data_IF_539167739424
#
_entry.id   IF_539167739424
#
_cell.length_a   1.000
_cell.length_b   1.000
_cell.length_c   1.000
_cell.angle_alpha   90.00
_cell.angle_beta   90.00
_cell.angle_gamma   90.00
#
_symmetry.space_group_name_H-M   'P 1'
#
loop_
_entity.id
_entity.type
_entity.pdbx_description
1 polymer ?
#
# COMPACT_ATOMS: atom_id res chain seq x y z
N UNK A 1 -9.06 26.53 14.25
CA UNK A 1 -9.72 25.75 15.14
C UNK A 1 -8.68 24.33 14.36
N UNK A 2 -7.74 23.40 14.36
CA UNK A 2 -7.80 21.83 13.92
C UNK A 2 -9.14 21.07 14.46
N UNK A 3 -9.57 20.49 13.67
CA UNK A 3 -10.98 19.43 13.96
C UNK A 3 -10.08 18.19 14.22
N UNK A 4 -10.02 17.41 15.54
CA UNK A 4 -9.49 16.24 15.25
C UNK A 4 -9.93 15.27 14.65
N UNK A 5 -9.84 15.46 13.06
CA UNK A 5 -10.36 14.01 11.72
C UNK A 5 -9.55 12.50 13.12
N UNK A 6 -10.71 12.41 13.78
CA UNK A 6 -10.75 11.01 14.18
C UNK A 6 -11.23 9.96 13.46
N UNK A 7 -10.48 9.13 12.71
CA UNK A 7 -11.13 8.10 11.41
C UNK A 7 -11.55 6.82 12.79
N UNK A 8 -12.80 6.73 12.10
CA UNK A 8 -13.93 5.48 12.83
C UNK A 8 -13.23 4.09 12.43
N UNK A 9 -13.22 3.34 13.55
CA UNK A 9 -12.97 1.73 13.36
C UNK A 9 -13.15 0.84 12.37
N UNK A 10 -14.37 1.69 11.80
CA UNK A 10 -15.12 1.21 10.59
C UNK A 10 -14.77 1.33 9.58
N UNK A 11 -14.15 3.04 9.30
CA UNK A 11 -14.00 3.51 8.35
C UNK A 11 -12.36 2.78 8.26
N UNK A 12 -11.11 2.48 8.86
CA UNK A 12 -9.82 1.62 9.36
C UNK A 12 -10.27 0.40 8.77
N UNK A 13 -11.30 -0.23 8.76
CA UNK A 13 -11.67 -1.93 8.69
C UNK A 13 -12.07 -1.68 7.23
N UNK A 14 -12.87 -0.98 7.15
CA UNK A 14 -13.42 -1.08 5.11
C UNK A 14 -11.37 -0.77 4.18
N UNK A 15 -10.74 0.33 5.02
CA UNK A 15 -9.79 0.59 4.51
C UNK A 15 -9.06 -0.38 4.06
N UNK A 16 -8.91 -1.24 5.22
CA UNK A 16 -7.94 -2.65 5.08
C UNK A 16 -8.21 -3.75 4.38
N UNK A 17 -10.25 -4.31 4.33
CA UNK A 17 -10.68 -4.72 3.70
C UNK A 17 -10.61 -4.83 1.84
N UNK A 18 -10.13 -2.93 1.33
CA UNK A 18 -10.49 -2.74 0.18
C UNK A 18 -9.12 -2.71 -0.26
N UNK A 19 -7.75 -2.41 0.51
CA UNK A 19 -6.49 -2.62 0.13
C UNK A 19 -6.38 -4.52 0.06
N UNK A 20 -6.55 -4.85 0.96
CA UNK A 20 -6.65 -6.70 0.51
C UNK A 20 -7.33 -7.29 -0.66
N UNK A 21 -8.57 -6.60 -0.58
CA UNK A 21 -9.13 -6.81 -2.11
C UNK A 21 -8.89 -6.20 -3.46
N UNK A 22 -8.07 -5.37 -3.29
CA UNK A 22 -8.19 -4.57 -4.57
C UNK A 22 -7.05 -5.62 -5.49
N UNK A 23 -5.91 -4.64 -6.07
CA UNK A 23 -4.85 -5.21 -7.32
C UNK A 23 -4.51 -7.10 -6.75
N UNK A 24 -4.08 -7.45 -5.42
CA UNK A 24 -3.77 -8.61 -4.78
C UNK A 24 -4.16 -9.56 -5.60
N UNK A 25 -5.67 -10.12 -5.00
CA UNK A 25 -6.24 -10.37 -5.17
C UNK A 25 -6.48 -11.76 -6.39
N UNK A 26 -6.33 -10.28 -7.51
CA UNK A 26 -6.22 -10.61 -9.19
C UNK A 26 -5.31 -11.15 -9.38
N UNK A 27 -3.97 -10.44 -8.86
CA UNK A 27 -2.51 -10.65 -10.07
C UNK A 27 -1.22 -11.76 -8.66
N UNK A 28 -2.08 -11.37 -7.59
CA UNK A 28 -0.88 -12.84 -7.09
C UNK A 28 -1.11 -14.05 -7.00
N UNK A 29 -2.42 -14.77 -7.29
CA UNK A 29 -2.66 -15.90 -7.15
C UNK A 29 -2.30 -16.55 -8.64
N UNK A 30 -2.23 -15.87 -9.57
CA UNK A 30 -1.68 -15.78 -10.69
C UNK A 30 -0.51 -15.98 -11.14
N UNK A 31 0.23 -14.92 -10.29
CA UNK A 31 2.20 -14.69 -10.45
C UNK A 31 2.60 -15.92 -9.26
N UNK A 32 1.69 -16.17 -8.42
CA UNK A 32 2.06 -17.56 -7.69
C UNK A 32 2.35 -18.94 -8.24
N UNK A 33 0.94 -19.05 -9.00
CA UNK A 33 1.29 -20.35 -9.54
C UNK A 33 1.88 -20.62 -10.94
N UNK A 34 1.73 -19.31 -11.90
CA UNK A 34 3.12 -19.44 -12.84
C UNK A 34 4.41 -19.41 -12.37
N UNK A 35 4.74 -19.37 -10.75
CA UNK A 35 6.04 -19.27 -10.89
C UNK A 35 6.66 -20.88 -9.95
N UNK A 36 5.08 -20.92 -8.98
CA UNK A 36 5.36 -22.14 -8.29
C UNK A 36 4.38 -23.36 -8.53
N UNK A 37 4.16 -23.44 -9.24
CA UNK A 37 2.94 -24.44 -9.51
C UNK A 37 1.67 -24.64 -8.54
N UNK A 38 1.79 -25.94 -8.09
CA UNK A 38 0.81 -26.13 -7.10
C UNK A 38 1.32 -25.99 -5.26
N UNK A 39 2.62 -25.30 -5.36
CA UNK A 39 3.47 -24.81 -3.91
C UNK A 39 2.80 -23.40 -3.95
N UNK A 40 2.21 -22.38 -4.61
CA UNK A 40 2.03 -21.06 -4.56
C UNK A 40 1.35 -20.62 -3.53
N UNK A 41 0.64 -21.52 -2.85
CA UNK A 41 0.01 -21.13 -0.94
C UNK A 41 0.78 -20.83 -0.07
N UNK A 42 2.51 -21.93 -0.24
CA UNK A 42 3.27 -21.81 1.10
C UNK A 42 3.30 -20.04 1.06
N UNK A 43 4.05 -19.58 0.31
CA UNK A 43 4.56 -17.91 0.52
C UNK A 43 3.47 -16.90 0.90
N UNK A 44 2.56 -17.36 0.48
CA UNK A 44 1.45 -16.84 1.05
C UNK A 44 1.19 -16.62 2.60
N UNK A 45 1.05 -17.72 3.31
CA UNK A 45 1.38 -18.37 4.21
C UNK A 45 2.40 -17.73 5.05
N UNK A 46 3.64 -17.90 4.32
CA UNK A 46 4.90 -17.20 5.29
C UNK A 46 5.06 -16.15 5.33
N UNK A 47 4.27 -15.73 4.09
CA UNK A 47 3.97 -13.74 3.91
C UNK A 47 2.90 -13.42 5.28
N UNK A 48 2.57 -13.91 5.60
CA UNK A 48 1.25 -13.48 6.37
C UNK A 48 1.74 -13.73 7.87
N UNK A 49 2.60 -14.96 8.15
CA UNK A 49 3.34 -15.20 9.32
C UNK A 49 4.02 -14.32 9.32
N UNK A 50 5.04 -13.88 8.79
CA UNK A 50 6.35 -12.54 8.85
C UNK A 50 5.46 -11.45 9.02
N UNK A 51 4.43 -11.00 8.45
CA UNK A 51 3.51 -9.54 9.11
C UNK A 51 3.21 -9.37 10.87
N UNK A 52 3.01 -10.75 11.21
CA UNK A 52 2.63 -10.83 12.53
C UNK A 52 3.96 -9.92 14.10
N UNK A 53 4.65 -10.58 13.78
CA UNK A 53 6.04 -10.24 14.15
C UNK A 53 5.91 -8.58 14.21
N UNK A 54 5.92 -7.88 12.81
CA UNK A 54 6.11 -6.83 12.58
C UNK A 54 4.66 -5.59 13.37
N UNK A 55 3.55 -6.63 12.75
CA UNK A 55 2.27 -5.75 13.62
C UNK A 55 2.14 -5.60 15.11
N UNK A 56 2.94 -6.79 16.11
CA UNK A 56 3.17 -6.50 17.38
C UNK A 56 4.31 -5.73 17.91
N UNK A 57 5.19 -5.32 17.07
CA UNK A 57 6.43 -4.48 17.09
C UNK A 57 5.93 -2.91 16.66
N UNK A 58 4.80 -2.95 15.85
CA UNK A 58 4.76 -1.43 15.87
C UNK A 58 3.69 -0.99 16.46
N UNK A 59 2.83 -1.66 17.11
CA UNK A 59 2.05 -2.02 18.21
C UNK A 59 2.87 -1.30 19.23
N UNK A 60 3.18 -1.98 19.79
CA UNK A 60 4.68 -1.72 20.62
C UNK A 60 4.95 0.13 21.18
N UNK A 61 5.71 -0.05 19.56
CA UNK A 61 6.11 1.34 19.70
C UNK A 61 5.43 2.39 19.72
N UNK A 62 4.13 2.48 19.18
CA UNK A 62 3.02 3.17 19.59
C UNK A 62 2.50 3.08 21.07
N UNK A 63 3.00 2.44 21.96
CA UNK A 63 2.16 2.31 22.89
C UNK A 63 3.45 2.99 24.31
N UNK A 64 4.30 2.90 23.68
CA UNK A 64 5.29 3.70 24.18
C UNK A 64 5.56 5.19 23.74
N UNK A 65 4.70 5.32 22.55
CA UNK A 65 4.86 6.86 22.61
C UNK A 65 3.60 7.30 22.16
N UNK A 66 2.31 7.07 22.47
CA UNK A 66 1.10 7.27 22.35
C UNK A 66 0.69 9.04 21.84
N UNK A 67 1.47 10.02 21.99
CA UNK A 67 1.41 11.58 21.08
C UNK A 67 2.31 11.83 20.17
N UNK A 68 2.76 11.00 19.66
CA UNK A 68 4.33 11.12 18.35
C UNK A 68 3.82 10.31 17.58
N UNK A 69 3.75 10.86 16.16
CA UNK A 69 3.65 10.48 15.10
C UNK A 69 5.39 9.65 14.84
N UNK A 70 5.27 8.62 14.02
CA UNK A 70 6.28 7.58 13.31
C UNK A 70 7.22 8.86 13.02
N UNK A 71 7.21 9.72 12.06
CA UNK A 71 8.24 10.42 11.85
C UNK A 71 9.01 11.13 12.86
N UNK A 72 7.83 11.65 14.17
CA UNK A 72 8.97 12.23 15.31
C UNK A 72 9.32 11.33 16.03
N UNK A 73 8.88 10.20 16.19
CA UNK A 73 9.99 9.14 16.74
C UNK A 73 10.88 8.42 16.12
N UNK A 74 10.54 8.66 15.29
CA UNK A 74 12.14 8.11 14.03
C UNK A 74 13.00 9.16 14.39
N UNK A 75 12.65 10.34 14.13
CA UNK A 75 13.57 11.44 14.30
C UNK A 75 14.39 11.59 15.79
N UNK A 76 13.91 11.13 16.88
CA UNK A 76 14.40 11.03 17.83
C UNK A 76 15.07 9.79 18.40
N UNK A 77 14.90 8.83 18.12
CA UNK A 77 15.27 7.28 17.71
C UNK A 77 16.65 7.51 16.83
N UNK A 78 16.44 7.72 16.24
CA UNK A 78 17.70 7.69 14.52
C UNK A 78 18.83 9.08 14.28
N UNK A 79 17.91 10.13 15.35
CA UNK A 79 18.06 11.33 14.66
C UNK A 79 17.62 11.71 12.91
N UNK A 80 18.01 13.63 13.39
CA UNK A 80 17.33 14.55 11.67
C UNK A 80 17.56 14.15 10.61
N UNK A 81 19.16 13.72 10.63
CA UNK A 81 19.52 13.46 9.55
C UNK A 81 19.53 11.65 8.88
N UNK A 82 19.56 11.27 9.60
CA UNK A 82 19.89 9.69 9.23
C UNK A 82 18.08 9.58 8.90
N UNK A 83 17.25 9.43 9.72
CA UNK A 83 16.42 9.47 9.52
C UNK A 83 15.66 9.95 8.68
N UNK A 84 16.13 11.07 7.86
CA UNK A 84 14.50 12.20 6.62
C UNK A 84 15.77 11.13 5.52
N UNK A 85 17.10 10.87 5.41
CA UNK A 85 17.33 10.23 4.44
C UNK A 85 16.57 8.98 4.08
N UNK A 86 16.49 7.73 5.33
CA UNK A 86 15.74 6.94 5.36
C UNK A 86 14.06 7.17 4.85
N UNK A 87 13.61 8.40 5.14
CA UNK A 87 12.33 8.60 4.45
C UNK A 87 12.20 9.12 3.26
N UNK A 88 13.02 9.49 2.41
CA UNK A 88 13.39 9.75 0.84
C UNK A 88 13.37 8.13 0.12
N UNK A 89 14.43 6.96 1.12
CA UNK A 89 13.91 6.34 0.31
C UNK A 89 13.23 5.01 0.42
N UNK A 90 12.14 5.44 1.23
CA UNK A 90 10.67 4.99 1.86
C UNK A 90 9.83 5.23 0.36
N UNK A 91 9.71 6.92 0.63
CA UNK A 91 9.10 7.30 -0.21
C UNK A 91 9.46 6.90 -1.74
N UNK A 92 10.40 6.90 -1.82
CA UNK A 92 10.78 6.23 -3.63
C UNK A 92 10.57 4.95 -3.51
N UNK A 93 10.40 4.21 -2.17
CA UNK A 93 10.38 2.76 -2.46
C UNK A 93 8.69 2.63 -2.93
N UNK A 94 8.04 3.81 -2.39
CA UNK A 94 6.46 3.58 -2.51
C UNK A 94 5.76 4.28 -4.00
N UNK A 95 6.96 4.92 -4.47
CA UNK A 95 6.29 5.29 -5.69
C UNK A 95 6.53 4.57 -6.95
N UNK A 96 7.54 3.81 -6.69
CA UNK A 96 7.82 2.24 -7.16
C UNK A 96 6.87 1.81 -6.89
N UNK A 97 6.27 0.95 -6.15
CA UNK A 97 5.34 0.41 -5.86
C UNK A 97 3.98 0.96 -6.39
N UNK A 98 3.52 2.22 -6.10
CA UNK A 98 2.48 2.58 -7.04
C UNK A 98 2.51 2.06 -8.30
N UNK A 99 3.25 2.57 -8.59
CA UNK A 99 3.44 2.51 -10.44
C UNK A 99 3.37 1.09 -11.13
N UNK A 100 3.83 0.40 -9.84
CA UNK A 100 3.58 -1.40 -10.52
C UNK A 100 2.20 -1.58 -9.96
N UNK A 101 1.81 -0.65 -9.62
CA UNK A 101 0.09 -1.77 -8.83
C UNK A 101 -0.76 -0.84 -9.81
N UNK A 102 -0.40 -0.22 -10.49
CA UNK A 102 -1.15 0.90 -11.70
C UNK A 102 -1.04 -0.04 -12.93
N UNK A 103 0.20 -0.29 -13.15
CA UNK A 103 0.28 -1.19 -14.57
C UNK A 103 -0.43 -2.54 -14.54
N UNK A 104 -0.22 -3.50 -13.40
CA UNK A 104 -1.45 -4.19 -13.36
C UNK A 104 -2.51 -4.26 -13.36
N UNK A 105 -3.38 -3.06 -12.67
CA UNK A 105 -4.59 -2.88 -12.61
C UNK A 105 -4.94 -2.80 -14.20
N UNK A 106 -3.74 -1.71 -15.07
CA UNK A 106 -4.36 -1.47 -16.50
C UNK A 106 -4.52 -2.68 -16.98
N UNK A 107 -3.53 -3.76 -16.70
CA UNK A 107 -2.88 -4.69 -17.67
C UNK A 107 -4.89 -5.76 -17.19
N UNK A 108 -4.76 -5.63 -16.40
CA UNK A 108 -6.06 -6.63 -15.62
C UNK A 108 -7.46 -6.16 -16.57
N UNK A 109 -7.31 -4.13 -16.52
CA UNK A 109 -8.86 -3.95 -17.01
C UNK A 109 -8.46 -3.99 -18.64
N UNK A 110 -7.19 -3.86 -19.39
CA UNK A 110 -6.91 -4.02 -20.56
C UNK A 110 -7.62 -5.25 -21.22
N UNK A 111 -7.19 -6.41 -20.20
CA UNK A 111 -7.51 -7.82 -20.83
C UNK A 111 -9.16 -8.46 -20.53
N UNK A 112 -9.68 -7.92 -19.94
CA UNK A 112 -11.23 -7.94 -19.41
C UNK A 112 -11.88 -6.87 -19.78
N UNK A 113 -11.88 -5.91 -20.39
CA UNK A 113 -12.33 -4.43 -20.18
C UNK A 113 -11.77 -4.13 -21.40
N UNK A 114 -10.94 -3.47 -21.75
CA UNK A 114 -10.64 -2.69 -22.78
C UNK A 114 -9.16 -3.22 -23.57
N UNK A 115 -9.75 -4.37 -24.65
CA UNK A 115 -8.39 -4.96 -24.99
C UNK A 115 -7.97 -4.44 -26.01
N UNK A 116 -8.59 -3.44 -26.95
CA UNK A 116 -8.20 -2.72 -28.04
C UNK A 116 -7.65 -1.35 -27.45
N UNK A 117 -7.67 -1.21 -26.65
CA UNK A 117 -7.09 0.53 -25.65
C UNK A 117 -5.88 0.33 -25.09
N UNK A 118 -5.33 1.08 -25.54
CA UNK A 118 -3.41 1.28 -25.32
C UNK A 118 -3.87 1.23 -23.98
N UNK A 119 -2.24 0.24 -23.44
CA UNK A 119 -2.44 0.62 -21.48
C UNK A 119 -1.88 1.88 -21.40
N UNK A 120 -1.20 2.71 -21.83
CA UNK A 120 -1.25 3.84 -21.69
C UNK A 120 -1.86 4.66 -21.45
N UNK A 121 -3.24 4.77 -22.27
CA UNK A 121 -4.44 5.57 -21.92
C UNK A 121 -4.94 5.23 -20.75
N UNK A 122 -4.95 4.08 -20.36
CA UNK A 122 -6.01 3.63 -18.84
C UNK A 122 -4.98 3.46 -18.13
N UNK A 123 -3.84 3.75 -18.01
CA UNK A 123 -2.83 3.97 -17.08
C UNK A 123 -3.15 5.96 -16.67
N UNK A 124 -2.62 6.30 -17.60
CA UNK A 124 -3.00 7.80 -17.46
C UNK A 124 -4.30 8.06 -16.82
N UNK A 125 -5.43 7.64 -17.51
CA UNK A 125 -6.64 8.02 -16.90
C UNK A 125 -6.77 7.50 -15.44
N UNK A 126 -6.46 6.23 -15.02
CA UNK A 126 -6.56 6.18 -13.91
C UNK A 126 -5.73 7.01 -12.80
N UNK A 127 -4.24 7.55 -12.99
CA UNK A 127 -3.59 8.58 -12.53
C UNK A 127 -4.20 10.23 -12.22
N UNK A 128 -5.44 10.76 -13.46
CA UNK A 128 -5.79 11.59 -13.50
C UNK A 128 -6.77 11.35 -12.77
N UNK A 129 -7.39 10.79 -12.18
CA UNK A 129 -8.55 10.04 -11.60
C UNK A 129 -7.96 10.27 -10.40
N UNK A 130 -7.41 9.52 -9.80
CA UNK A 130 -6.40 9.69 -8.50
C UNK A 130 -5.99 10.70 -7.86
N UNK A 131 -5.50 11.50 -8.93
CA UNK A 131 -4.89 13.16 -8.27
C UNK A 131 -6.23 13.89 -8.43
N UNK A 132 -7.32 13.91 -9.49
CA UNK A 132 -8.15 14.70 -9.42
C UNK A 132 -9.31 14.51 -7.57
N UNK A 133 -9.52 12.89 -7.25
CA UNK A 133 -9.29 12.49 -5.74
C UNK A 133 -9.30 12.70 -4.77
N UNK A 134 -7.72 12.80 -4.63
CA UNK A 134 -6.77 13.44 -3.71
C UNK A 134 -6.53 14.64 -3.36
N UNK A 135 -7.48 15.32 -4.52
CA UNK A 135 -7.26 16.95 -4.33
C UNK A 135 -9.06 17.44 -3.97
N UNK A 136 -9.83 16.56 -3.89
CA UNK A 136 -11.48 16.30 -3.69
C UNK A 136 -11.15 16.38 -2.06
N UNK A 137 -11.00 17.45 -1.23
CA UNK A 137 -11.19 16.65 0.33
C UNK A 137 -12.59 16.68 0.90
N UNK A 138 -12.64 14.75 0.64
CA UNK A 138 -14.05 14.14 1.41
C UNK A 138 -14.02 14.51 2.70
#
# INVERSE_FOLDING_TARGET
MKKNETISNLQIKNLLITTVIGVGILALPNQMVTILDNDGWIPIILGGLLVIPFAVMLDRVYKLYPDKNIYQIGREVYGKLIFNIFMIIILMYFVIQDAYVARIFAEVVKAYLLETTPIEVIIITILFISAYLARCEI
#
